data_IF_868520915742
#
_entry.id   IF_868520915742
#
_cell.length_a   1.000
_cell.length_b   1.000
_cell.length_c   1.000
_cell.angle_alpha   90.00
_cell.angle_beta   90.00
_cell.angle_gamma   90.00
#
_symmetry.space_group_name_H-M   'P 1'
#
loop_
_entity.id
_entity.type
_entity.pdbx_description
1 polymer ?
#
# COMPACT_ATOMS: atom_id res chain seq x y z
N UNK A 1 7.88 -6.18 37.33
CA UNK A 1 7.55 -6.63 35.92
C UNK A 1 8.17 -5.46 35.06
N UNK A 2 9.35 -6.10 34.01
CA UNK A 2 10.01 -4.92 32.93
C UNK A 2 9.53 -4.83 32.09
N UNK A 3 8.17 -4.05 31.35
CA UNK A 3 7.82 -4.03 30.17
C UNK A 3 8.75 -4.21 28.63
N UNK A 4 9.14 -5.75 28.31
CA UNK A 4 10.27 -5.36 27.39
C UNK A 4 9.31 -4.73 26.10
N UNK A 5 10.69 -3.37 25.76
CA UNK A 5 9.87 -2.45 24.25
C UNK A 5 10.39 -3.58 23.40
N UNK A 6 9.87 -4.20 23.20
CA UNK A 6 9.86 -4.61 21.49
C UNK A 6 10.20 -3.62 20.41
N UNK A 7 11.31 -3.30 20.30
CA UNK A 7 11.70 -2.94 19.15
C UNK A 7 12.07 -3.74 17.78
N UNK A 8 10.69 -3.83 17.08
CA UNK A 8 10.98 -4.27 15.21
C UNK A 8 11.31 -3.44 14.60
N UNK A 9 12.38 -2.61 14.22
CA UNK A 9 12.80 -1.96 13.26
C UNK A 9 14.14 -2.26 12.29
N UNK A 10 13.72 -2.71 11.33
CA UNK A 10 13.77 -2.13 10.14
C UNK A 10 13.35 -3.15 9.29
N UNK A 11 12.78 -2.68 7.63
CA UNK A 11 11.98 -1.69 6.95
C UNK A 11 10.52 -1.86 6.56
N UNK A 12 9.71 -2.35 6.77
CA UNK A 12 8.48 -2.49 6.32
C UNK A 12 8.22 -1.18 5.29
N UNK A 13 8.66 -1.13 4.71
CA UNK A 13 7.82 0.31 4.00
C UNK A 13 9.23 0.79 2.85
N UNK A 14 9.11 1.07 1.92
CA UNK A 14 9.98 1.69 1.01
C UNK A 14 8.89 2.87 0.34
N UNK A 15 9.02 3.97 1.48
CA UNK A 15 8.50 5.46 0.75
C UNK A 15 9.15 5.89 -0.46
N UNK A 16 9.98 5.80 -0.64
CA UNK A 16 10.69 6.23 -2.32
C UNK A 16 9.78 5.95 -3.33
N UNK A 17 9.62 4.46 -2.97
CA UNK A 17 9.19 3.48 -4.25
C UNK A 17 8.15 3.74 -4.22
N UNK A 18 7.32 3.73 -2.50
CA UNK A 18 5.53 4.03 -2.86
C UNK A 18 5.03 5.30 -3.91
N UNK A 19 5.89 6.62 -3.84
CA UNK A 19 6.55 7.76 -4.38
C UNK A 19 6.46 7.81 -5.72
N UNK A 20 7.38 7.24 -6.14
CA UNK A 20 7.47 6.79 -7.95
C UNK A 20 6.83 6.05 -8.42
N UNK A 21 6.32 4.95 -7.53
CA UNK A 21 4.82 4.26 -8.02
C UNK A 21 3.72 5.23 -8.21
N UNK A 22 3.42 6.18 -7.43
CA UNK A 22 2.24 6.72 -7.38
C UNK A 22 2.53 7.82 -8.12
N UNK A 23 3.36 8.35 -8.62
CA UNK A 23 3.78 9.25 -9.51
C UNK A 23 4.13 8.94 -11.41
N UNK A 24 4.31 7.51 -11.47
CA UNK A 24 4.09 7.12 -12.57
C UNK A 24 2.51 6.60 -12.45
N UNK A 25 1.80 6.25 -11.78
CA UNK A 25 0.35 5.90 -12.09
C UNK A 25 -0.43 7.15 -12.28
N UNK A 26 0.29 8.39 -12.22
CA UNK A 26 -0.32 10.23 -12.32
C UNK A 26 0.05 10.02 -13.77
N UNK A 27 1.32 10.20 -14.20
CA UNK A 27 2.25 10.83 -15.67
C UNK A 27 1.47 8.99 -16.43
N UNK A 28 0.90 7.91 -16.24
CA UNK A 28 0.62 6.51 -17.11
C UNK A 28 -0.30 6.12 -16.48
N UNK A 29 -1.79 6.79 -16.87
CA UNK A 29 -3.11 6.45 -17.23
C UNK A 29 -3.16 5.19 -17.39
N UNK A 30 -2.45 5.24 -19.02
CA UNK A 30 -2.37 3.41 -19.49
C UNK A 30 -1.97 2.38 -18.58
N UNK A 31 -1.72 2.97 -17.20
CA UNK A 31 -1.23 1.70 -16.00
C UNK A 31 -2.20 1.31 -15.10
N UNK A 32 -2.94 1.83 -14.63
CA UNK A 32 -4.11 1.93 -13.56
C UNK A 32 -4.74 0.48 -13.82
N UNK A 33 -5.20 0.09 -14.86
CA UNK A 33 -6.14 -1.11 -15.24
C UNK A 33 -4.99 -2.64 -14.92
N UNK A 34 -3.60 -2.25 -15.27
CA UNK A 34 -2.78 -3.58 -14.90
C UNK A 34 -2.32 -3.62 -13.63
N UNK A 35 -2.29 -2.53 -12.67
CA UNK A 35 -2.48 -2.36 -11.53
C UNK A 35 -3.10 -2.62 -10.76
N UNK A 36 -4.45 -2.22 -10.80
CA UNK A 36 -5.35 -3.37 -10.10
C UNK A 36 -5.59 -4.45 -10.26
N UNK A 37 -5.50 -4.78 -11.30
CA UNK A 37 -4.90 -6.37 -11.72
C UNK A 37 -3.81 -6.93 -10.57
N UNK A 38 -3.10 -6.24 -11.09
CA UNK A 38 -1.47 -6.89 -9.76
C UNK A 38 -2.17 -6.63 -8.27
N UNK A 39 -2.23 -5.65 -7.75
CA UNK A 39 -2.82 -5.47 -6.49
C UNK A 39 -3.97 -6.25 -5.96
N UNK A 40 -4.83 -6.65 -7.09
CA UNK A 40 -5.96 -7.27 -6.41
C UNK A 40 -6.51 -7.60 -5.31
N UNK A 41 -6.85 -7.72 -4.43
CA UNK A 41 -7.63 -7.19 -3.01
C UNK A 41 -6.88 -6.40 -1.88
N UNK A 42 -5.26 -7.08 -2.20
CA UNK A 42 -4.72 -5.78 -1.53
C UNK A 42 -4.79 -4.50 -1.58
N UNK A 43 -5.16 -4.32 -3.05
CA UNK A 43 -5.08 -2.40 -3.17
C UNK A 43 -4.08 -1.61 -2.40
N UNK A 44 -4.89 -0.63 -2.16
CA UNK A 44 -4.37 0.98 -1.80
C UNK A 44 -3.59 0.40 -0.14
N UNK A 45 -3.86 -0.74 0.33
CA UNK A 45 -2.88 -1.04 1.72
C UNK A 45 -1.48 -1.30 1.32
N UNK A 46 -1.30 -1.67 -0.18
CA UNK A 46 0.12 -1.71 -0.60
C UNK A 46 0.80 -0.49 -0.12
N UNK A 47 0.51 0.80 0.03
CA UNK A 47 0.94 2.00 0.51
C UNK A 47 1.21 1.87 1.35
N UNK A 48 2.02 2.48 2.46
CA UNK A 48 2.32 2.79 3.84
C UNK A 48 1.92 4.42 3.89
N UNK A 49 0.74 4.23 5.33
CA UNK A 49 -0.37 5.51 5.32
C UNK A 49 -1.19 5.88 4.60
N UNK A 50 -2.03 6.67 5.60
CA UNK A 50 -3.46 6.89 4.86
C UNK A 50 -3.50 7.83 3.43
N UNK A 51 -2.64 9.27 3.68
CA UNK A 51 -2.73 9.35 2.52
C UNK A 51 -1.88 9.03 0.96
N UNK A 52 -1.35 8.20 1.02
CA UNK A 52 -0.50 7.44 -0.32
C UNK A 52 -1.70 6.56 -0.28
N UNK A 53 -2.42 5.77 0.69
CA UNK A 53 -3.54 4.65 -0.04
C UNK A 53 -4.97 5.74 -0.43
N UNK A 54 -4.98 6.90 -0.06
CA UNK A 54 -6.06 8.17 -0.68
C UNK A 54 -5.77 8.55 -1.94
N UNK A 55 -4.37 8.67 -2.01
CA UNK A 55 -3.99 9.14 -3.21
C UNK A 55 -4.22 8.05 -4.57
N UNK A 56 -3.91 6.88 -4.27
CA UNK A 56 -4.04 5.51 -5.03
C UNK A 56 -6.06 5.42 -5.16
N UNK A 57 -6.51 5.51 -4.05
CA UNK A 57 -7.88 5.17 -4.22
C UNK A 57 -8.42 6.39 -5.28
N UNK A 58 -7.98 7.38 -4.84
CA UNK A 58 -8.60 8.62 -5.68
C UNK A 58 -8.43 8.15 -7.05
N UNK A 59 -7.10 8.29 -7.34
CA UNK A 59 -7.09 7.76 -9.08
C UNK A 59 -8.01 6.38 -9.59
N UNK A 60 -7.87 5.56 -8.95
CA UNK A 60 -9.04 4.47 -8.86
C UNK A 60 -10.76 5.10 -8.87
N UNK A 61 -10.90 6.26 -8.35
CA UNK A 61 -12.18 6.77 -8.41
C UNK A 61 -11.99 7.44 -9.69
N UNK A 62 -10.94 8.54 -10.20
CA UNK A 62 -11.07 9.21 -10.99
C UNK A 62 -11.13 8.07 -12.64
N UNK A 63 -10.50 6.93 -12.49
CA UNK A 63 -10.44 6.05 -13.90
C UNK A 63 -12.04 5.70 -13.89
N UNK A 64 -12.55 5.00 -12.56
CA UNK A 64 -13.80 4.45 -12.59
C UNK A 64 -15.27 5.75 -13.24
N UNK A 65 -14.75 7.00 -13.02
CA UNK A 65 -15.56 7.77 -13.27
C UNK A 65 -15.88 8.56 -14.77
N UNK A 66 -14.39 7.96 -15.06
CA UNK A 66 -13.84 8.11 -16.76
C UNK A 66 -13.09 10.14 -16.95
N UNK A 67 -12.94 10.15 -15.78
CA UNK A 67 -12.04 11.29 -15.67
C UNK A 67 -10.46 11.29 -16.16
N UNK A 68 -10.28 12.12 -17.21
CA UNK A 68 -8.59 11.69 -16.92
C UNK A 68 -7.62 11.78 -16.34
N UNK A 69 -6.34 11.00 -16.17
CA UNK A 69 -5.50 11.14 -15.09
C UNK A 69 -4.49 11.64 -15.44
N UNK A 70 -4.05 12.86 -15.36
CA UNK A 70 -2.54 13.55 -15.90
C UNK A 70 -2.66 14.75 -14.74
N UNK A 71 -0.85 15.27 -14.03
CA UNK A 71 -0.62 15.55 -13.51
C UNK A 71 -1.48 16.55 -12.48
N UNK A 72 -2.08 17.85 -13.95
CA UNK A 72 -3.11 18.65 -13.43
C UNK A 72 -4.51 18.28 -13.26
N UNK A 73 -4.86 17.44 -13.07
CA UNK A 73 -6.09 17.08 -13.38
C UNK A 73 -5.96 16.48 -11.78
N UNK A 74 -5.43 15.08 -11.67
CA UNK A 74 -5.30 14.68 -10.51
C UNK A 74 -5.18 15.64 -9.37
N UNK A 75 -3.74 16.86 -9.67
CA UNK A 75 -3.60 18.13 -8.52
C UNK A 75 -4.91 18.97 -8.55
N UNK A 76 -6.10 19.38 -9.36
CA UNK A 76 -6.96 20.02 -8.92
C UNK A 76 -8.07 18.99 -8.03
N UNK A 77 -8.14 17.42 -7.78
CA UNK A 77 -8.75 16.29 -7.78
C UNK A 77 -8.39 16.39 -6.20
N UNK A 78 -7.17 16.08 -5.94
CA UNK A 78 -6.48 15.98 -4.76
C UNK A 78 -6.23 17.21 -4.05
N UNK A 79 -6.54 18.31 -4.22
CA UNK A 79 -6.80 19.85 -3.53
C UNK A 79 -7.47 19.67 -2.79
N UNK A 80 -9.13 19.08 -3.28
CA UNK A 80 -10.53 18.89 -1.96
C UNK A 80 -9.95 17.93 -1.06
N UNK A 81 -8.95 17.06 -1.15
CA UNK A 81 -8.41 16.20 -0.27
C UNK A 81 -7.85 16.66 1.28
N UNK A 82 -8.11 16.42 2.40
CA UNK A 82 -7.09 16.68 3.14
C UNK A 82 -6.03 16.33 3.49
N UNK A 83 -5.27 16.19 2.73
CA UNK A 83 -3.58 15.63 1.98
C UNK A 83 -2.46 16.79 3.24
N UNK A 84 -1.87 15.98 3.43
CA UNK A 84 -0.78 16.97 4.31
C UNK A 84 0.34 17.55 3.06
N UNK A 85 0.49 18.75 2.84
CA UNK A 85 0.95 19.88 1.51
C UNK A 85 2.53 18.97 1.47
N UNK A 86 3.35 18.08 2.32
CA UNK A 86 4.58 17.87 1.97
C UNK A 86 4.24 16.53 1.34
N UNK A 87 3.23 15.60 1.43
CA UNK A 87 2.61 14.52 0.95
C UNK A 87 2.62 14.99 -0.74
N UNK A 88 1.98 15.86 -0.82
CA UNK A 88 1.22 16.86 -1.78
C UNK A 88 2.31 17.27 -2.98
N UNK A 89 2.90 18.03 -2.36
CA UNK A 89 4.62 18.55 -3.05
C UNK A 89 5.01 17.63 -3.35
N UNK A 90 5.68 16.89 -2.91
CA UNK A 90 6.63 15.86 -3.24
C UNK A 90 5.93 14.72 -4.29
N UNK A 91 4.81 14.34 -4.13
CA UNK A 91 4.31 13.29 -5.54
C UNK A 91 4.23 14.52 -6.71
N UNK A 92 3.95 16.07 -6.92
CA UNK A 92 4.24 16.72 -8.11
C UNK A 92 5.20 16.67 -8.37
N UNK A 93 6.53 17.25 -7.70
CA UNK A 93 7.73 17.68 -7.78
C UNK A 93 7.88 16.47 -8.91
N UNK A 94 7.99 15.03 -8.24
CA UNK A 94 7.85 13.84 -8.76
C UNK A 94 7.51 13.41 -10.16
N UNK A 95 6.58 13.89 -10.32
CA UNK A 95 5.51 13.90 -11.64
C UNK A 95 6.06 14.82 -12.98
N UNK A 96 6.95 15.75 -12.20
CA UNK A 96 7.97 16.63 -13.12
C UNK A 96 9.57 16.79 -13.24
N UNK A 97 9.57 15.35 -12.49
CA UNK A 97 11.29 15.02 -12.62
C UNK A 97 11.32 13.66 -12.85
N UNK A 98 10.31 12.69 -13.02
CA UNK A 98 10.38 11.72 -12.97
C UNK A 98 10.50 11.06 -14.35
N UNK A 99 11.48 10.62 -14.99
CA UNK A 99 10.97 10.03 -16.10
C UNK A 99 9.99 8.77 -16.15
N UNK A 100 8.71 8.88 -17.23
CA UNK A 100 8.17 7.84 -17.49
C UNK A 100 9.08 6.37 -17.69
N UNK A 101 8.49 5.05 -16.51
CA UNK A 101 8.83 4.02 -16.79
C UNK A 101 7.97 3.08 -17.36
N UNK A 102 9.12 2.39 -17.91
CA UNK A 102 8.03 1.01 -18.95
C UNK A 102 7.32 0.22 -17.42
N UNK A 103 6.44 -0.37 -18.39
CA UNK A 103 5.79 -1.34 -16.96
C UNK A 103 6.42 -2.39 -16.86
N UNK A 104 7.44 -2.76 -17.32
CA UNK A 104 8.55 -4.22 -16.31
C UNK A 104 9.08 -3.50 -15.22
N UNK A 105 9.58 -2.38 -15.22
CA UNK A 105 9.70 -1.63 -14.11
C UNK A 105 8.63 -1.34 -12.77
N UNK A 106 7.62 -1.11 -13.41
CA UNK A 106 6.50 -0.55 -12.53
C UNK A 106 6.14 -1.90 -11.39
N UNK A 107 5.67 -2.77 -12.78
CA UNK A 107 5.26 -4.12 -12.13
C UNK A 107 6.42 -4.55 -11.33
N UNK A 108 7.71 -4.83 -11.47
CA UNK A 108 8.76 -4.63 -10.25
C UNK A 108 8.42 -4.22 -8.97
N UNK A 109 8.04 -2.63 -9.06
CA UNK A 109 7.85 -2.15 -7.86
C UNK A 109 7.04 -2.50 -7.53
N UNK A 110 5.60 -2.74 -8.05
CA UNK A 110 3.95 -3.13 -7.31
C UNK A 110 4.17 -4.79 -7.15
N UNK A 111 4.79 -5.14 -7.51
CA UNK A 111 5.53 -6.99 -6.43
C UNK A 111 6.42 -6.69 -5.20
N UNK A 112 7.33 -5.38 -5.20
CA UNK A 112 7.71 -5.47 -4.25
C UNK A 112 7.19 -4.34 -3.12
N UNK A 113 6.37 -3.70 -3.32
CA UNK A 113 5.31 -3.01 -2.55
C UNK A 113 3.91 -3.73 -2.27
N UNK A 114 3.93 -4.97 -2.72
CA UNK A 114 3.04 -6.18 -1.96
C UNK A 114 3.33 -7.09 -1.65
N UNK A 115 4.91 -7.48 -1.24
CA UNK A 115 5.52 -8.24 -0.27
C UNK A 115 6.30 -7.28 0.86
N UNK A 116 6.45 -5.83 0.82
CA UNK A 116 6.40 -5.26 2.18
C UNK A 116 5.28 -5.44 2.63
N UNK A 117 4.15 -5.00 2.16
CA UNK A 117 3.10 -4.55 2.52
C UNK A 117 2.33 -5.84 3.12
N UNK A 118 2.70 -7.23 2.69
CA UNK A 118 2.22 -8.65 3.25
C UNK A 118 3.28 -8.84 4.71
N UNK A 119 4.94 -8.18 4.57
CA UNK A 119 5.47 -8.25 5.73
C UNK A 119 4.99 -7.16 6.99
N UNK A 120 4.37 -6.47 6.41
CA UNK A 120 3.54 -5.68 7.76
C UNK A 120 2.55 -5.94 7.82
N UNK A 121 1.83 -6.48 7.70
CA UNK A 121 0.02 -7.14 7.60
C UNK A 121 0.83 -8.03 9.03
N UNK A 122 1.43 -8.96 8.60
CA UNK A 122 1.82 -10.19 9.58
C UNK A 122 2.67 -9.90 10.86
N UNK A 123 3.26 -7.89 10.46
CA UNK A 123 3.90 -7.71 11.77
C UNK A 123 2.40 -7.06 12.70
N UNK A 124 1.67 -6.24 12.36
CA UNK A 124 0.33 -6.32 12.81
C UNK A 124 -0.40 -7.07 13.33
N UNK A 125 -0.61 -8.16 12.84
CA UNK A 125 -0.96 -9.59 13.70
C UNK A 125 0.08 -9.90 14.56
N UNK A 126 0.88 -9.93 14.42
CA UNK A 126 1.98 -10.22 15.68
C UNK A 126 1.88 -9.31 16.94
N UNK A 127 2.10 -7.91 16.73
CA UNK A 127 1.69 -6.97 17.80
C UNK A 127 0.75 -7.30 18.29
N UNK A 128 -0.31 -7.28 17.29
CA UNK A 128 -1.92 -7.52 18.00
C UNK A 128 -2.14 -9.21 19.23
N UNK A 129 -1.30 -10.19 18.80
CA UNK A 129 -1.63 -11.45 19.66
C UNK A 129 -0.38 -11.00 20.96
N UNK A 130 0.77 -10.43 20.85
CA UNK A 130 1.41 -9.94 22.02
C UNK A 130 0.75 -8.83 23.01
N UNK A 131 0.12 -7.91 21.91
CA UNK A 131 -0.97 -6.93 22.96
C UNK A 131 -2.40 -7.80 23.74
N UNK A 132 -2.98 -8.65 23.02
CA UNK A 132 -3.71 -9.55 23.51
C UNK A 132 -3.09 -10.44 24.70
N UNK A 133 -2.38 -10.84 24.93
CA UNK A 133 -1.60 -11.68 25.37
C UNK A 133 -1.32 -11.12 26.99
N UNK A 134 -0.60 -9.54 26.73
CA UNK A 134 -0.59 -8.85 27.85
C UNK A 134 -1.93 -8.04 28.44
N UNK A 135 -2.78 -7.93 27.59
CA UNK A 135 -4.42 -7.93 28.12
C UNK A 135 -4.71 -8.96 28.80
N UNK A 136 -4.06 -10.08 28.94
CA UNK A 136 -4.77 -11.47 29.99
C UNK A 136 -5.91 -12.47 29.34
N UNK A 137 -5.22 -11.97 27.56
CA UNK A 137 -6.26 -13.11 26.48
C UNK A 137 -5.53 -14.05 27.17
N UNK A 138 -7.04 -15.46 26.86
CA UNK A 138 -6.27 -16.79 27.05
C UNK A 138 -5.29 -16.79 25.57
N UNK A 139 -4.35 -17.79 25.83
CA UNK A 139 -2.99 -17.63 24.82
C UNK A 139 -3.70 -18.83 23.82
N UNK A 140 -4.38 -19.64 23.92
CA UNK A 140 -4.74 -20.43 22.74
C UNK A 140 -5.53 -19.43 21.46
N UNK A 141 -6.55 -19.02 22.43
CA UNK A 141 -7.39 -18.11 21.69
C UNK A 141 -7.06 -16.65 20.90
N UNK A 142 -5.73 -16.14 21.50
CA UNK A 142 -5.00 -15.52 21.03
C UNK A 142 -4.20 -15.63 19.65
N UNK A 143 -3.95 -16.80 20.29
CA UNK A 143 -3.02 -17.77 19.04
C UNK A 143 -3.85 -18.22 17.43
N UNK A 144 -5.31 -18.51 17.83
CA UNK A 144 -6.21 -18.86 16.87
C UNK A 144 -6.37 -17.47 15.90
N UNK A 145 -6.54 -16.58 16.51
CA UNK A 145 -6.64 -15.09 16.00
C UNK A 145 -5.61 -14.64 15.40
N UNK A 146 -4.56 -15.09 15.66
CA UNK A 146 -3.11 -14.59 14.87
C UNK A 146 -3.22 -15.86 13.81
N UNK A 147 -3.29 -16.96 13.87
CA UNK A 147 -3.27 -18.03 12.62
C UNK A 147 -4.07 -17.50 11.64
N UNK A 148 -5.53 -16.84 11.93
CA UNK A 148 -6.47 -16.64 10.94
C UNK A 148 -5.94 -15.51 10.33
N UNK A 149 -5.65 -14.44 11.12
CA UNK A 149 -5.18 -13.26 10.69
C UNK A 149 -3.67 -13.64 9.37
N UNK A 150 -2.90 -14.35 9.64
CA UNK A 150 -2.14 -14.38 8.93
C UNK A 150 -2.89 -15.38 7.78
N UNK A 151 -3.17 -16.37 8.01
CA UNK A 151 -3.83 -16.91 6.98
C UNK A 151 -5.06 -15.93 5.64
N UNK A 152 -5.10 -15.02 6.23
CA UNK A 152 -6.24 -13.68 5.39
C UNK A 152 -5.26 -12.80 4.69
N UNK A 153 -4.23 -12.82 5.45
CA UNK A 153 -3.43 -12.11 5.10
C UNK A 153 -2.79 -12.69 3.78
N UNK A 154 -2.61 -13.87 3.80
CA UNK A 154 -1.97 -14.85 2.85
C UNK A 154 -3.03 -15.00 1.74
N UNK A 155 -3.91 -15.44 1.49
CA UNK A 155 -5.31 -15.83 1.01
C UNK A 155 -5.55 -13.92 -0.40
N UNK A 156 -5.33 -12.96 0.48
CA UNK A 156 -5.00 -11.63 -0.41
C UNK A 156 -3.87 -11.64 -1.15
N UNK A 157 -3.22 -12.09 -0.60
CA UNK A 157 -1.71 -12.14 -2.41
C UNK A 157 -1.89 -13.74 -3.03
N UNK A 158 -2.06 -14.34 -2.55
CA UNK A 158 -2.63 -15.38 -3.42
C UNK A 158 -3.51 -15.97 -4.46
N UNK A 159 -4.23 -14.62 -4.47
CA UNK A 159 -5.32 -14.65 -5.25
C UNK A 159 -4.51 -14.46 -6.93
N UNK A 160 -3.28 -14.64 -7.38
CA UNK A 160 -2.56 -15.19 -8.46
C UNK A 160 -2.02 -15.99 -8.66
N UNK A 161 -2.89 -17.46 -8.81
CA UNK A 161 -2.92 -18.62 -9.03
C UNK A 161 -2.74 -18.73 -10.37
N UNK A 162 -1.97 -18.67 -11.22
CA UNK A 162 -2.24 -19.52 -12.50
C UNK A 162 -3.15 -19.31 -13.42
N UNK A 163 -3.68 -19.00 -14.27
CA UNK A 163 -4.26 -19.45 -15.93
C UNK A 163 -3.20 -19.23 -16.59
N UNK A 164 -2.40 -20.50 -17.22
CA UNK A 164 -1.49 -20.63 -18.13
C UNK A 164 -2.90 -20.50 -19.45
#
# INVERSE_FOLDING_TARGET
MTKQKIRITNKDTDEELEFITLANLVLQEKFIDKTIKLLGSIGSKVFSGGAKSLIYEMLLKMREEGEPIDPQTVKIRLRKEKIPVSVFDLLFNLTTESEEIPWIFMEKYLKELKNLATKRGRKGEAEKYLMAINNGKDPVKAKEELDQGIADIEAKTEKIKVGM
#
